data_IF_803684566505
#
_entry.id   IF_803684566505
#
_cell.length_a   1.000
_cell.length_b   1.000
_cell.length_c   1.000
_cell.angle_alpha   90.00
_cell.angle_beta   90.00
_cell.angle_gamma   90.00
#
_symmetry.space_group_name_H-M   'P 1'
#
loop_
_entity.id
_entity.type
_entity.pdbx_description
1 polymer ?
#
# COMPACT_ATOMS: atom_id res chain seq x y z
N UNK A 1 -8.66 -14.49 -16.93
CA UNK A 1 -8.15 -13.49 -16.41
C UNK A 1 -8.50 -11.94 -16.69
N UNK A 2 -9.38 -11.64 -15.57
CA UNK A 2 -9.79 -10.08 -16.22
C UNK A 2 -9.07 -9.00 -16.28
N UNK A 3 -10.03 -7.74 -17.32
CA UNK A 3 -8.97 -6.76 -17.42
C UNK A 3 -8.40 -5.83 -16.30
N UNK A 4 -7.86 -5.88 -15.86
CA UNK A 4 -6.80 -4.98 -14.99
C UNK A 4 -6.98 -3.73 -15.69
N UNK A 5 -6.46 -2.31 -14.85
CA UNK A 5 -6.83 -1.08 -15.52
C UNK A 5 -6.47 -0.97 -16.20
N UNK A 6 -7.12 0.27 -17.07
CA UNK A 6 -7.05 0.95 -18.33
C UNK A 6 -6.14 1.92 -18.08
N UNK A 7 -5.48 2.40 -16.75
CA UNK A 7 -5.25 3.63 -16.53
C UNK A 7 -4.26 4.09 -15.05
N UNK A 8 -3.21 4.67 -14.58
CA UNK A 8 -2.98 5.10 -13.74
C UNK A 8 -2.93 6.39 -13.78
N UNK A 9 -3.47 6.73 -12.56
CA UNK A 9 -3.19 8.81 -11.62
C UNK A 9 -1.85 8.82 -11.20
N UNK A 10 -0.81 9.04 -11.41
CA UNK A 10 0.71 9.21 -11.01
C UNK A 10 0.46 10.92 -10.62
N UNK A 11 1.45 11.21 -9.55
CA UNK A 11 1.50 12.31 -8.46
C UNK A 11 -0.08 13.30 -8.65
N UNK A 12 -0.53 12.59 -8.49
CA UNK A 12 -2.33 13.42 -8.08
C UNK A 12 -2.72 13.49 -6.64
N UNK A 13 -2.73 14.41 -5.81
CA UNK A 13 -3.80 14.94 -4.43
C UNK A 13 -4.62 14.43 -4.46
N UNK A 14 -5.77 13.96 -6.01
CA UNK A 14 -7.38 13.74 -5.73
C UNK A 14 -7.56 12.43 -6.01
N UNK A 15 -8.71 11.86 -5.61
CA UNK A 15 -9.04 10.36 -5.86
C UNK A 15 -9.85 10.52 -6.84
N UNK A 16 -10.03 11.39 -8.14
CA UNK A 16 -10.78 11.66 -8.96
C UNK A 16 -9.25 11.08 -10.46
N UNK A 17 -8.33 11.30 -9.94
CA UNK A 17 -7.01 11.57 -10.59
C UNK A 17 -7.15 11.79 -11.93
N UNK A 18 -8.07 13.81 -12.18
CA UNK A 18 -7.99 14.15 -12.91
C UNK A 18 -7.86 15.51 -12.86
N UNK A 19 -7.89 16.08 -11.73
CA UNK A 19 -7.51 17.53 -11.26
C UNK A 19 -6.04 17.58 -11.70
N UNK A 20 -5.11 16.64 -10.59
CA UNK A 20 -3.91 16.97 -11.40
C UNK A 20 -2.97 15.81 -11.80
N UNK A 21 -1.52 16.19 -11.79
CA UNK A 21 -1.05 15.11 -11.93
C UNK A 21 -0.84 14.69 -13.22
N UNK A 22 -0.83 12.95 -13.65
CA UNK A 22 -0.58 12.66 -15.09
C UNK A 22 -1.73 11.32 -15.41
N UNK A 23 -2.14 10.95 -15.95
CA UNK A 23 -2.84 9.94 -16.59
C UNK A 23 -2.21 9.03 -17.33
N UNK A 24 -1.62 8.07 -17.58
CA UNK A 24 -0.72 7.04 -18.44
C UNK A 24 -1.85 5.84 -18.46
N UNK A 25 -1.99 5.29 -19.43
CA UNK A 25 -2.12 3.81 -19.99
C UNK A 25 -1.08 2.82 -19.26
N UNK A 26 -1.95 1.86 -19.17
CA UNK A 26 -1.05 0.76 -18.97
C UNK A 26 -1.04 -0.24 -19.88
N UNK A 27 0.26 -0.53 -20.27
CA UNK A 27 0.35 -1.57 -21.25
C UNK A 27 0.53 -2.83 -20.80
N UNK A 28 1.05 -3.71 -19.69
CA UNK A 28 -0.10 -4.62 -19.29
C UNK A 28 0.03 -4.48 -17.95
N UNK A 29 -0.27 -5.81 -17.12
CA UNK A 29 -0.52 -5.93 -15.65
C UNK A 29 -0.18 -7.74 -15.62
N UNK A 30 0.53 -7.94 -14.63
CA UNK A 30 0.80 -9.01 -14.02
C UNK A 30 0.95 -9.18 -12.95
N UNK A 31 0.14 -10.41 -12.45
CA UNK A 31 0.35 -10.12 -11.09
C UNK A 31 1.12 -11.72 -10.48
N UNK A 32 1.72 -11.92 -9.61
CA UNK A 32 2.13 -12.72 -8.51
C UNK A 32 1.89 -14.17 -9.19
N UNK A 33 2.67 -15.06 -9.78
CA UNK A 33 2.49 -16.21 -9.93
C UNK A 33 1.91 -17.12 -8.82
N UNK A 34 2.22 -16.74 -7.87
CA UNK A 34 1.99 -17.77 -6.59
C UNK A 34 0.52 -16.69 -5.83
N UNK A 35 0.32 -16.19 -6.10
CA UNK A 35 -1.07 -15.52 -5.60
C UNK A 35 -2.03 -16.74 -5.55
N UNK A 36 -2.81 -15.78 -4.00
CA UNK A 36 -3.56 -17.28 -3.44
C UNK A 36 -4.46 -16.44 -2.87
N UNK A 37 -5.67 -16.21 -3.42
CA UNK A 37 -6.68 -15.64 -2.86
C UNK A 37 -7.37 -15.36 -1.33
N UNK A 38 -7.85 -16.70 -1.21
CA UNK A 38 -8.30 -17.42 0.41
C UNK A 38 -7.56 -16.37 1.21
N UNK A 39 -6.20 -16.79 0.87
CA UNK A 39 -5.60 -15.72 2.37
C UNK A 39 -4.57 -14.99 1.62
N UNK A 40 -4.49 -14.06 0.55
CA UNK A 40 -4.18 -13.21 -0.09
C UNK A 40 -2.59 -13.15 0.08
N UNK A 41 -2.04 -14.94 0.19
CA UNK A 41 -0.31 -14.83 -0.18
C UNK A 41 -0.13 -14.27 -1.87
N UNK A 42 1.08 -14.11 -2.00
CA UNK A 42 1.70 -12.97 -2.64
C UNK A 42 1.24 -11.82 -3.30
N UNK A 43 0.20 -10.90 -2.77
CA UNK A 43 -0.64 -10.02 -2.99
C UNK A 43 -0.12 -8.84 -3.64
N UNK A 44 0.71 -9.09 -4.76
CA UNK A 44 1.65 -8.54 -5.12
C UNK A 44 1.18 -8.44 -7.13
N UNK A 45 1.50 -6.95 -7.63
CA UNK A 45 1.27 -7.35 -9.58
C UNK A 45 1.75 -5.85 -9.48
N UNK A 46 2.22 -6.24 -10.87
CA UNK A 46 3.52 -4.79 -11.46
C UNK A 46 2.52 -4.62 -12.72
N UNK A 47 2.40 -3.37 -12.89
CA UNK A 47 1.65 -2.89 -13.96
C UNK A 47 3.00 -1.84 -14.89
N UNK A 48 2.66 -2.50 -16.55
CA UNK A 48 3.64 -1.62 -17.14
C UNK A 48 2.97 -0.48 -17.98
N UNK A 49 3.45 0.59 -17.81
CA UNK A 49 3.09 1.79 -18.32
C UNK A 49 3.37 1.91 -19.65
N UNK A 50 2.69 2.50 -20.58
CA UNK A 50 2.74 2.80 -22.26
C UNK A 50 3.82 3.68 -22.19
N UNK A 51 4.09 4.73 -21.15
CA UNK A 51 5.33 5.45 -21.18
C UNK A 51 5.53 5.69 -20.01
N UNK A 52 6.98 6.25 -19.79
CA UNK A 52 7.40 6.82 -18.64
C UNK A 52 6.72 8.29 -17.87
N UNK A 53 6.70 7.98 -16.36
CA UNK A 53 5.91 9.08 -16.14
C UNK A 53 7.52 10.05 -16.03
N UNK A 54 6.58 11.69 -15.59
CA UNK A 54 7.29 12.94 -15.31
C UNK A 54 7.78 12.63 -14.11
N UNK A 55 6.88 12.10 -12.86
CA UNK A 55 7.15 12.08 -11.81
C UNK A 55 8.90 11.22 -11.34
N UNK A 56 9.36 11.34 -10.55
CA UNK A 56 10.44 10.39 -10.31
C UNK A 56 9.38 8.84 -9.08
N UNK A 57 10.24 7.69 -9.44
CA UNK A 57 9.57 6.65 -8.80
C UNK A 57 10.29 6.32 -7.42
N UNK A 58 9.62 6.29 -6.63
CA UNK A 58 10.31 5.60 -4.56
C UNK A 58 11.03 4.36 -5.37
N UNK A 59 12.25 4.71 -4.26
CA UNK A 59 12.97 3.15 -4.27
C UNK A 59 12.02 2.12 -3.76
N UNK A 60 12.96 0.68 -4.09
CA UNK A 60 12.24 -0.57 -3.88
C UNK A 60 13.28 -0.48 -2.71
N UNK A 61 12.58 -1.44 -1.75
CA UNK A 61 13.15 -1.68 -0.51
C UNK A 61 14.69 -3.01 -1.11
N UNK A 62 15.59 -3.28 -0.09
CA UNK A 62 16.80 -4.22 -0.46
C UNK A 62 15.74 -5.46 -0.53
N UNK A 63 15.93 -6.87 -1.25
CA UNK A 63 15.67 -7.67 -1.48
C UNK A 63 16.23 -8.80 -0.22
N UNK A 64 16.93 -8.04 0.73
CA UNK A 64 17.88 -9.17 1.96
C UNK A 64 17.06 -8.47 3.33
N UNK A 65 15.34 -7.96 2.94
CA UNK A 65 14.39 -7.37 3.73
C UNK A 65 15.61 -6.46 4.91
N UNK A 66 16.98 -5.71 4.48
CA UNK A 66 17.17 -4.94 6.02
C UNK A 66 16.72 -3.70 6.17
N UNK A 67 15.83 -3.14 5.11
CA UNK A 67 15.68 -2.01 5.66
C UNK A 67 13.95 -1.64 6.04
N UNK A 68 13.65 -3.26 6.66
CA UNK A 68 12.36 -3.55 7.39
C UNK A 68 12.77 -3.55 8.73
N UNK A 69 12.32 -2.85 9.28
CA UNK A 69 13.35 -2.97 11.26
C UNK A 69 11.90 -3.11 11.88
N UNK A 70 11.68 -3.61 12.87
CA UNK A 70 10.53 -3.80 13.98
C UNK A 70 10.60 -2.34 14.73
N UNK A 71 9.66 -2.07 14.86
CA UNK A 71 9.69 -0.70 15.53
C UNK A 71 9.89 0.93 14.81
N UNK A 72 10.23 0.42 13.80
CA UNK A 72 10.33 2.09 13.07
C UNK A 72 9.23 2.43 12.22
N UNK A 73 9.01 3.60 12.31
CA UNK A 73 8.03 4.52 11.95
C UNK A 73 7.47 4.36 9.97
N UNK A 74 6.46 4.46 9.77
CA UNK A 74 6.31 4.31 8.53
C UNK A 74 5.05 4.92 8.04
N UNK A 75 5.01 5.82 6.96
CA UNK A 75 4.11 6.75 6.66
C UNK A 75 2.83 5.60 5.21
N UNK A 76 1.98 5.55 5.99
CA UNK A 76 0.85 5.14 4.65
C UNK A 76 0.19 5.70 4.03
N UNK A 77 -0.24 6.36 2.68
CA UNK A 77 -1.08 7.27 2.30
C UNK A 77 -2.06 6.51 1.18
N UNK A 78 -3.39 7.45 0.78
CA UNK A 78 -4.37 6.81 0.15
C UNK A 78 -5.54 7.60 0.16
N UNK A 79 -6.44 7.35 -0.71
CA UNK A 79 -8.01 7.94 -0.45
C UNK A 79 -8.95 7.16 -0.22
N UNK A 80 -9.14 6.35 0.98
CA UNK A 80 -9.81 5.13 1.99
C UNK A 80 -10.52 5.81 2.56
N UNK A 81 -11.78 5.32 3.00
CA UNK A 81 -12.50 6.19 3.88
C UNK A 81 -12.24 6.39 4.94
N UNK A 82 -12.20 7.41 5.82
CA UNK A 82 -12.10 8.07 6.96
C UNK A 82 -13.01 7.65 8.14
N UNK A 83 -13.95 7.14 7.73
CA UNK A 83 -14.77 6.62 8.83
C UNK A 83 -15.00 4.59 8.52
N UNK A 84 -14.84 4.22 9.79
CA UNK A 84 -14.70 2.80 9.39
C UNK A 84 -15.76 2.11 9.25
N UNK A 85 -16.89 2.81 9.45
CA UNK A 85 -18.37 2.26 9.34
C UNK A 85 -19.12 2.40 7.90
N UNK A 86 -18.19 3.40 7.15
CA UNK A 86 -18.65 3.90 5.56
C UNK A 86 -17.58 3.48 4.76
N UNK A 87 -17.80 2.25 4.58
CA UNK A 87 -16.94 1.60 3.48
C UNK A 87 -17.07 1.96 1.46
N UNK A 88 -17.86 3.09 1.53
CA UNK A 88 -17.80 3.53 -0.42
C UNK A 88 -17.19 4.82 0.24
N UNK A 89 -17.31 5.86 1.14
CA UNK A 89 -17.28 7.28 0.98
C UNK A 89 -15.45 7.25 1.07
N UNK A 90 -14.78 8.10 0.05
CA UNK A 90 -13.54 7.85 -0.46
C UNK A 90 -13.53 9.46 -0.04
N UNK A 91 -11.61 10.10 0.62
CA UNK A 91 -11.60 11.03 0.71
C UNK A 91 -11.43 11.49 -0.75
N UNK A 92 -12.16 12.89 -0.80
CA UNK A 92 -11.55 13.44 -2.04
C UNK A 92 -9.78 13.93 -2.54
N UNK A 93 -9.33 14.26 -1.11
CA UNK A 93 -7.92 14.50 -0.79
C UNK A 93 -7.00 13.17 -0.42
N UNK A 94 -5.94 13.07 -0.42
CA UNK A 94 -4.82 12.16 -0.67
C UNK A 94 -4.58 12.39 1.33
N UNK A 95 -4.46 11.18 1.86
CA UNK A 95 -4.18 11.51 3.22
C UNK A 95 -3.15 10.30 3.41
N UNK A 96 -2.60 10.63 4.77
CA UNK A 96 -1.54 10.08 5.53
C UNK A 96 -1.69 9.42 6.71
N UNK A 97 -1.38 8.30 6.98
CA UNK A 97 -0.77 8.31 8.60
C UNK A 97 0.23 7.30 9.05
N UNK A 98 1.02 7.47 9.59
CA UNK A 98 2.03 7.25 10.51
C UNK A 98 2.12 5.44 11.69
N UNK A 99 2.48 4.68 10.83
CA UNK A 99 1.72 3.20 11.59
C UNK A 99 3.29 2.70 11.78
N UNK A 100 4.14 2.36 13.08
CA UNK A 100 4.83 1.19 13.40
C UNK A 100 4.96 0.10 13.35
N UNK A 101 5.94 -0.64 12.32
CA UNK A 101 6.10 -1.74 11.67
C UNK A 101 6.52 -2.92 12.88
N UNK A 102 5.32 -3.61 12.82
CA UNK A 102 4.77 -4.94 14.10
C UNK A 102 5.39 -6.34 13.27
N UNK A 103 6.05 -7.23 14.12
CA UNK A 103 6.28 -8.81 14.22
C UNK A 103 5.16 -9.35 14.27
N UNK A 104 5.58 -10.34 12.75
CA UNK A 104 4.18 -11.20 12.31
C UNK A 104 3.47 -11.59 13.26
N UNK A 105 4.12 -12.46 14.38
CA UNK A 105 3.71 -13.06 15.47
C UNK A 105 2.85 -12.06 16.19
N UNK A 106 2.75 -11.20 16.59
CA UNK A 106 2.57 -10.11 17.60
C UNK A 106 1.26 -9.64 16.73
N UNK A 107 1.09 -9.24 15.67
CA UNK A 107 -0.05 -9.40 14.62
C UNK A 107 -0.73 -10.39 14.63
N UNK A 108 -0.33 -11.73 14.51
CA UNK A 108 -1.18 -13.20 14.43
C UNK A 108 -2.19 -13.02 15.75
N UNK A 109 -1.60 -13.16 17.52
CA UNK A 109 -1.80 -12.62 18.33
C UNK A 109 -3.02 -11.77 18.62
N UNK A 110 -2.96 -10.54 17.51
CA UNK A 110 -3.78 -9.54 17.74
C UNK A 110 -5.11 -9.47 17.25
N UNK A 111 -5.01 -10.18 16.09
CA UNK A 111 -5.85 -10.48 14.89
C UNK A 111 -6.60 -11.70 15.16
N UNK A 112 -5.95 -13.07 15.49
CA UNK A 112 -6.28 -14.28 15.75
C UNK A 112 -6.04 -14.89 14.03
N UNK A 113 -5.29 -14.07 13.02
CA UNK A 113 -5.39 -14.40 11.45
C UNK A 113 -3.73 -15.26 12.02
N UNK A 114 -4.14 -16.84 11.60
CA UNK A 114 -3.03 -17.95 11.50
C UNK A 114 -2.30 -17.96 10.29
N UNK A 115 -2.96 -17.33 8.99
CA UNK A 115 -2.06 -17.40 7.85
C UNK A 115 -1.51 -16.05 7.46
N UNK A 116 -1.31 -15.01 8.63
CA UNK A 116 -0.14 -14.09 8.46
C UNK A 116 1.69 -15.02 8.49
N UNK A 117 2.15 -14.80 7.09
CA UNK A 117 3.38 -15.30 7.59
C UNK A 117 4.69 -14.07 7.03
N UNK A 118 5.68 -14.44 6.59
CA UNK A 118 6.86 -13.91 5.95
C UNK A 118 6.13 -12.78 4.59
N UNK A 119 5.35 -13.13 3.95
CA UNK A 119 4.75 -12.60 2.66
C UNK A 119 3.54 -11.10 3.19
N UNK A 120 3.88 -11.45 4.30
CA UNK A 120 2.97 -10.21 5.16
C UNK A 120 3.85 -9.11 5.66
N UNK A 121 4.30 -7.40 5.80
CA UNK A 121 4.33 -6.89 6.77
C UNK A 121 3.11 -6.36 7.76
N UNK A 122 3.07 -6.40 8.87
CA UNK A 122 2.45 -5.83 9.73
C UNK A 122 2.47 -4.54 10.03
N UNK A 123 1.80 -3.28 10.01
CA UNK A 123 1.95 -2.03 10.61
C UNK A 123 0.76 -1.42 11.73
N UNK A 124 0.96 -0.81 12.39
CA UNK A 124 0.28 -0.65 13.46
C UNK A 124 0.60 0.32 15.00
N UNK A 125 -0.20 0.73 15.46
CA UNK A 125 0.29 1.04 17.00
C UNK A 125 -0.59 2.52 17.75
N UNK A 126 -1.16 2.98 16.58
CA UNK A 126 -2.08 4.18 17.14
C UNK A 126 -3.26 4.13 17.12
N UNK A 127 -3.97 3.61 18.31
CA UNK A 127 -5.33 3.28 18.59
C UNK A 127 -6.29 4.75 17.40
N UNK A 128 -7.42 3.92 16.79
CA UNK A 128 -8.31 4.32 15.92
C UNK A 128 -7.60 4.96 14.69
N UNK A 129 -6.27 4.91 14.59
CA UNK A 129 -5.64 5.18 13.44
C UNK A 129 -4.87 3.56 12.47
N UNK A 130 -5.10 4.77 11.02
CA UNK A 130 -4.56 3.42 9.99
C UNK A 130 -5.03 3.45 8.63
N UNK A 131 -5.19 2.08 7.78
CA UNK A 131 -5.30 1.97 6.73
C UNK A 131 -6.63 1.34 6.59
N UNK A 132 -7.63 2.18 5.21
CA UNK A 132 -9.11 1.82 5.88
C UNK A 132 -9.37 1.36 4.21
N UNK A 133 -10.59 0.96 3.94
CA UNK A 133 -11.36 0.66 2.87
C UNK A 133 -10.59 1.66 2.00
N UNK A 134 -10.38 1.01 0.36
CA UNK A 134 -10.05 2.13 -0.67
C UNK A 134 -8.35 2.70 -0.73
N UNK A 135 -8.06 2.13 0.32
CA UNK A 135 -6.31 2.25 0.56
C UNK A 135 -5.64 1.10 -0.06
N UNK A 136 -6.13 0.05 -0.34
CA UNK A 136 -5.68 -1.07 -0.86
C UNK A 136 -4.46 -0.99 -1.90
N UNK A 137 -3.60 -2.01 -1.61
CA UNK A 137 -2.49 -1.41 -2.63
C UNK A 137 -1.41 -0.07 -2.36
N UNK A 138 -2.13 0.91 -2.22
CA UNK A 138 -0.90 1.91 -1.13
C UNK A 138 -0.31 1.65 -1.20
N UNK A 139 1.18 2.84 -0.52
CA UNK A 139 2.40 2.25 -0.04
C UNK A 139 2.72 2.42 1.23
N UNK A 140 3.23 1.45 1.88
CA UNK A 140 3.68 1.52 3.30
C UNK A 140 5.34 2.35 3.10
N UNK A 141 5.65 3.56 3.41
CA UNK A 141 6.83 4.29 3.46
C UNK A 141 7.61 4.28 4.46
N UNK A 142 9.11 4.01 4.83
CA UNK A 142 9.66 4.39 5.81
C UNK A 142 10.51 5.72 5.31
N UNK A 143 10.10 6.59 5.75
CA UNK A 143 11.24 8.18 5.93
C UNK A 143 12.29 8.38 6.14
N UNK A 144 13.01 8.46 5.69
CA UNK A 144 14.90 8.04 6.29
C UNK A 144 15.35 9.17 5.31
N UNK A 145 15.38 10.69 5.84
CA UNK A 145 15.91 11.94 5.21
C UNK A 145 14.92 12.21 3.62
N UNK A 146 14.56 13.97 3.37
CA UNK A 146 13.66 14.10 2.89
C UNK A 146 13.77 13.54 1.00
N UNK A 147 14.62 12.59 0.57
CA UNK A 147 14.48 12.22 -0.26
C UNK A 147 14.73 10.42 -0.67
N UNK A 148 13.89 9.67 0.51
CA UNK A 148 14.41 8.59 0.46
C UNK A 148 12.63 8.21 0.41
N UNK A 149 12.17 7.10 -0.16
CA UNK A 149 10.91 6.66 0.05
C UNK A 149 10.97 5.24 -0.39
N UNK A 150 10.84 4.14 0.33
CA UNK A 150 10.44 2.33 0.29
C UNK A 150 8.67 2.08 -0.10
N UNK A 151 8.82 1.09 -0.64
CA UNK A 151 7.51 0.70 -1.09
C UNK A 151 7.23 -0.90 -0.41
N UNK A 152 6.19 -0.84 0.50
CA UNK A 152 6.35 -2.12 1.06
C UNK A 152 4.11 -2.78 1.17
N UNK A 153 4.35 -3.76 0.31
CA UNK A 153 3.05 -4.29 -0.09
C UNK A 153 1.91 -4.87 0.86
N UNK A 154 1.04 -3.78 1.50
CA UNK A 154 -0.15 -3.92 2.50
C UNK A 154 -0.02 -4.12 3.41
N UNK A 155 -0.69 -3.40 4.41
CA UNK A 155 -0.64 -3.02 5.73
C UNK A 155 -2.49 -3.52 5.55
N UNK A 156 -2.33 -4.75 6.73
CA UNK A 156 -3.34 -5.21 7.38
C UNK A 156 -4.01 -4.10 8.42
N UNK A 157 -4.70 -3.03 8.69
CA UNK A 157 -4.94 -2.07 9.67
C UNK A 157 -6.05 -2.97 10.56
N UNK A 158 -6.57 -3.26 11.70
CA UNK A 158 -7.35 -3.41 12.23
C UNK A 158 -7.06 -3.16 13.66
N UNK A 159 -8.79 -2.43 14.18
CA UNK A 159 -8.63 -2.14 15.81
C UNK A 159 -8.07 -3.13 17.57
#
# INVERSE_FOLDING_TARGET
>A
MGQGPAYVAVGTHYVNGTKDGEQIKIASSQQHPKFYGPNLKYDLAVLTLEKPSKFSPVQLPKSDDTDLKLGVWTTSMGWGSANPAETFEHSEELRSVELGVWKNEDCRKATNFTYIDRTYVCAGGIEGKGVSFGDQGGPLIKENNPEHFDFLSRIHQYH
#
